data_IF_052656788856
#
_entry.id   IF_052656788856
#
_cell.length_a   1.000
_cell.length_b   1.000
_cell.length_c   1.000
_cell.angle_alpha   90.00
_cell.angle_beta   90.00
_cell.angle_gamma   90.00
#
_symmetry.space_group_name_H-M   'P 1'
#
loop_
_entity.id
_entity.type
_entity.pdbx_description
1 polymer ?
#
# COMPACT_ATOMS: atom_id res chain seq x y z
N UNK A 1 4.12 12.95 1.95
CA UNK A 1 3.94 11.54 1.61
C UNK A 1 4.42 10.65 2.47
N UNK A 2 3.77 9.80 2.71
CA UNK A 2 4.30 8.49 3.82
C UNK A 2 5.59 7.84 2.81
N UNK A 3 6.19 6.65 3.42
CA UNK A 3 7.33 6.20 2.69
C UNK A 3 6.62 4.75 1.54
N UNK A 4 5.42 4.32 1.94
CA UNK A 4 4.51 4.22 0.84
C UNK A 4 3.89 5.00 -0.16
N UNK A 5 4.09 5.84 -0.30
CA UNK A 5 3.67 6.71 -1.29
C UNK A 5 5.24 7.13 -2.20
N UNK A 6 6.41 7.36 -1.65
CA UNK A 6 7.57 7.42 -2.33
C UNK A 6 7.87 5.78 -2.78
N UNK A 7 7.71 4.59 -2.61
CA UNK A 7 8.13 3.53 -2.71
C UNK A 7 6.69 3.07 -4.19
N UNK A 8 5.62 3.48 -3.70
CA UNK A 8 4.96 3.32 -4.88
C UNK A 8 4.86 4.46 -6.66
N UNK A 9 5.24 5.50 -6.12
CA UNK A 9 5.48 6.45 -7.31
C UNK A 9 6.81 5.79 -7.69
N UNK A 10 7.97 5.42 -7.36
CA UNK A 10 9.55 5.31 -7.77
C UNK A 10 9.16 3.42 -8.12
N UNK A 11 8.00 2.95 -8.14
CA UNK A 11 7.71 1.39 -8.97
C UNK A 11 8.66 0.51 -7.99
N UNK A 12 8.92 0.50 -6.46
CA UNK A 12 9.62 0.01 -6.11
C UNK A 12 8.81 -0.82 -5.20
N UNK A 13 8.14 -1.84 -6.07
CA UNK A 13 7.39 -3.49 -5.15
C UNK A 13 8.40 -3.84 -4.64
N UNK A 14 9.68 -4.02 -4.13
CA UNK A 14 10.30 -4.93 -2.77
C UNK A 14 9.49 -4.14 -1.67
N UNK A 15 9.94 -2.63 -1.79
CA UNK A 15 10.10 -1.93 -0.65
C UNK A 15 8.31 -1.99 -0.51
N UNK A 16 7.35 -2.22 -1.28
CA UNK A 16 6.21 -1.84 -0.81
C UNK A 16 5.96 -2.78 0.07
N UNK A 17 6.29 -4.17 -0.73
CA UNK A 17 5.84 -5.63 -0.06
C UNK A 17 6.73 -5.42 1.37
N UNK A 18 7.81 -5.26 1.68
CA UNK A 18 8.47 -4.72 2.96
C UNK A 18 7.77 -3.77 3.86
N UNK A 19 6.71 -2.98 3.20
CA UNK A 19 6.05 -1.84 4.10
C UNK A 19 4.97 -2.31 4.58
N UNK A 20 4.10 -3.20 3.18
CA UNK A 20 3.01 -3.99 3.79
C UNK A 20 2.71 -5.10 5.09
N UNK A 21 4.46 -5.63 4.74
CA UNK A 21 4.37 -6.96 5.70
C UNK A 21 4.90 -6.20 7.25
N UNK A 22 5.24 -4.74 7.29
CA UNK A 22 5.51 -3.94 8.29
C UNK A 22 3.96 -3.82 8.97
N UNK A 23 3.01 -3.81 8.45
CA UNK A 23 2.08 -3.51 9.22
C UNK A 23 1.19 -2.05 9.04
N UNK A 24 2.01 -1.52 8.10
CA UNK A 24 1.61 0.59 7.85
C UNK A 24 0.27 0.35 7.54
N UNK A 25 0.16 1.82 8.20
CA UNK A 25 -1.83 1.91 7.29
C UNK A 25 -1.36 2.73 5.99
N UNK A 26 -2.28 1.86 5.22
CA UNK A 26 -2.21 2.22 3.28
C UNK A 26 -3.27 2.96 3.16
N UNK A 27 -3.54 3.70 4.19
CA UNK A 27 -4.79 4.76 4.29
C UNK A 27 -4.76 5.99 4.15
N UNK A 28 -3.22 6.04 4.53
CA UNK A 28 -2.62 7.64 5.01
C UNK A 28 -2.58 8.00 3.58
N UNK A 29 -2.84 10.11 3.96
CA UNK A 29 -3.32 10.40 3.02
C UNK A 29 -1.64 11.31 2.67
N UNK A 30 -1.22 11.65 1.04
CA UNK A 30 0.04 12.66 1.70
C UNK A 30 -0.98 14.07 1.55
N UNK A 31 -0.18 15.41 1.48
CA UNK A 31 -0.47 16.50 1.29
C UNK A 31 -1.65 17.08 0.51
N UNK A 32 -1.77 16.14 -1.04
CA UNK A 32 -2.86 16.23 -1.95
C UNK A 32 -3.52 15.75 -1.45
N UNK A 33 -3.82 14.71 -0.50
CA UNK A 33 -4.95 14.48 0.03
C UNK A 33 -5.42 12.86 -0.71
N UNK A 34 -4.41 12.33 -1.56
CA UNK A 34 -4.24 10.99 -2.02
C UNK A 34 -3.49 10.20 -1.04
N UNK A 35 -4.09 8.57 -1.27
CA UNK A 35 -3.43 7.64 -1.00
C UNK A 35 -2.39 7.05 -1.54
N UNK A 36 -1.43 6.18 -1.01
CA UNK A 36 -0.53 5.76 -1.94
C UNK A 36 -1.46 4.77 -2.71
N UNK A 37 -2.14 4.28 -3.08
CA UNK A 37 -3.27 3.33 -4.13
C UNK A 37 -3.67 4.78 -5.28
N UNK A 38 -4.33 5.85 -4.80
CA UNK A 38 -4.32 6.67 -5.62
C UNK A 38 -3.36 7.19 -6.61
N UNK A 39 -2.68 7.46 -6.15
CA UNK A 39 -1.24 7.72 -6.66
C UNK A 39 -0.49 6.80 -7.54
N UNK A 40 -0.64 5.99 -7.19
CA UNK A 40 -1.02 4.47 -8.30
C UNK A 40 -1.51 4.14 -9.41
N UNK A 41 -2.22 4.17 -9.15
CA UNK A 41 -3.64 4.92 -10.35
C UNK A 41 -3.66 5.73 -11.19
N UNK A 42 -3.16 6.79 -10.60
CA UNK A 42 -2.46 7.98 -11.53
C UNK A 42 -1.24 7.96 -12.65
N UNK A 43 -0.56 6.49 -12.07
CA UNK A 43 0.37 6.06 -13.39
C UNK A 43 0.35 5.06 -14.47
N UNK A 44 0.59 5.31 -15.36
CA UNK A 44 0.03 4.47 -16.63
C UNK A 44 0.87 3.15 -16.79
N UNK A 45 1.96 2.71 -15.41
CA UNK A 45 3.02 1.99 -15.29
C UNK A 45 3.02 0.19 -15.00
N UNK A 46 2.99 -0.57 -15.88
CA UNK A 46 2.65 -2.32 -15.18
C UNK A 46 3.43 -2.53 -13.70
N UNK A 47 4.46 -1.44 -13.45
CA UNK A 47 4.73 -1.69 -11.91
C UNK A 47 3.90 -1.15 -11.18
N UNK A 48 3.11 0.12 -11.45
CA UNK A 48 2.11 0.68 -10.29
C UNK A 48 0.84 -0.05 -10.52
N UNK A 49 0.59 -0.96 -11.63
CA UNK A 49 -0.69 -1.72 -10.90
C UNK A 49 -0.40 -3.05 -10.60
N UNK A 50 0.65 -3.60 -10.54
CA UNK A 50 1.22 -4.46 -9.18
C UNK A 50 1.24 -3.95 -7.91
N UNK A 51 1.68 -2.79 -8.07
CA UNK A 51 1.73 -2.01 -6.49
C UNK A 51 0.24 -2.57 -6.10
N UNK A 52 -0.49 -1.70 -7.24
CA UNK A 52 -1.92 -1.21 -6.48
C UNK A 52 -2.42 -2.59 -5.80
N UNK A 53 -2.59 -3.59 -6.98
CA UNK A 53 -2.77 -4.88 -6.83
C UNK A 53 -2.87 -5.12 -5.10
N UNK A 54 -1.11 -4.95 -4.69
CA UNK A 54 -0.73 -5.46 -3.97
C UNK A 54 -1.43 -4.99 -2.18
N UNK A 55 -1.55 -3.59 -2.66
CA UNK A 55 -2.46 -2.70 -1.63
C UNK A 55 -3.02 -3.31 -1.46
N UNK A 56 -4.41 -3.20 -2.09
CA UNK A 56 -5.15 -3.94 -2.50
C UNK A 56 -5.90 -5.16 -1.39
N UNK A 57 -5.20 -6.17 -2.01
CA UNK A 57 -5.34 -7.47 -1.44
C UNK A 57 -5.02 -7.29 0.14
N UNK A 58 -3.70 -6.62 0.45
CA UNK A 58 -3.70 -6.36 2.03
C UNK A 58 -4.98 -5.67 2.77
N UNK A 59 -5.48 -5.17 1.57
CA UNK A 59 -6.43 -4.33 2.12
C UNK A 59 -7.91 -5.31 2.43
N UNK A 60 -8.08 -6.04 1.37
CA UNK A 60 -9.11 -7.10 1.59
C UNK A 60 -8.72 -8.45 2.24
N UNK A 61 -7.20 -8.74 2.72
CA UNK A 61 -6.99 -9.64 3.22
C UNK A 61 -6.98 -9.53 4.77
N UNK A 62 -6.60 -8.07 5.55
CA UNK A 62 -7.33 -7.77 7.05
C UNK A 62 -8.27 -7.88 7.37
N UNK A 63 -9.30 -8.04 6.97
CA UNK A 63 -10.51 -8.71 7.48
C UNK A 63 -10.57 -10.23 7.91
N UNK A 64 -8.93 -10.90 8.34
CA UNK A 64 -8.79 -12.29 8.47
C UNK A 64 -7.97 -12.27 9.45
N UNK A 65 -7.44 -11.32 9.82
CA UNK A 65 -6.28 -11.79 11.10
C UNK A 65 -6.11 -10.82 12.44
N UNK A 66 -7.74 -10.13 12.50
CA UNK A 66 -7.62 -9.48 13.70
C UNK A 66 -8.37 -10.08 14.61
N UNK A 67 -8.29 -11.51 14.99
CA UNK A 67 -8.94 -12.12 16.21
C UNK A 67 -8.41 -13.19 16.60
N UNK A 68 -7.18 -13.12 17.25
CA UNK A 68 -6.00 -14.12 17.62
C UNK A 68 -5.00 -13.70 19.01
N UNK A 69 -5.75 -12.37 19.31
CA UNK A 69 -4.61 -12.06 20.12
C UNK A 69 -5.20 -11.20 21.50
N UNK A 70 -6.29 -12.70 22.56
CA UNK A 70 -6.80 -12.34 23.70
C UNK A 70 -6.50 -13.21 24.32
N UNK A 71 -5.46 -13.46 24.70
CA UNK A 71 -5.27 -14.80 26.25
C UNK A 71 -5.29 -13.92 27.66
#
# INVERSE_FOLDING_TARGET
>A
GSALHEAALFGKTDVVQILLAAGIDVNIKDNRGLTALDTVRELPSQKSQQIAALIEDHMTGKRGAKEADRT
#
